data_IF_497657046608
#
_entry.id   IF_497657046608
#
_cell.length_a   1.000
_cell.length_b   1.000
_cell.length_c   1.000
_cell.angle_alpha   90.00
_cell.angle_beta   90.00
_cell.angle_gamma   90.00
#
_symmetry.space_group_name_H-M   'P 1'
#
loop_
_entity.id
_entity.type
_entity.pdbx_description
1 polymer ?
#
# COMPACT_ATOMS: atom_id res chain seq x y z
N UNK A 1 15.43 36.90 -7.97
CA UNK A 1 14.19 36.53 -8.52
C UNK A 1 13.36 36.53 -7.52
N UNK A 2 12.39 36.75 -7.04
CA UNK A 2 11.45 36.57 -5.64
C UNK A 2 10.00 35.53 -6.50
N UNK A 3 10.29 34.30 -6.15
CA UNK A 3 9.42 33.05 -6.31
C UNK A 3 7.95 33.55 -6.02
N UNK A 4 6.61 33.61 -6.75
CA UNK A 4 5.49 34.54 -6.73
C UNK A 4 4.29 33.06 -6.81
N UNK A 5 4.98 32.07 -7.04
CA UNK A 5 3.74 30.73 -7.69
C UNK A 5 4.53 29.36 -7.56
N UNK A 6 4.17 28.27 -6.61
CA UNK A 6 4.35 27.08 -6.38
C UNK A 6 3.78 26.51 -6.81
N UNK A 7 3.84 24.93 -7.65
CA UNK A 7 3.45 23.86 -8.47
C UNK A 7 3.45 22.87 -7.25
N UNK A 8 2.74 21.96 -6.54
CA UNK A 8 2.91 21.13 -5.58
C UNK A 8 2.54 20.01 -6.38
N UNK A 9 2.92 18.52 -7.03
CA UNK A 9 2.24 17.40 -7.23
C UNK A 9 1.57 16.48 -6.67
N UNK A 10 0.66 16.73 -5.69
CA UNK A 10 -0.12 16.17 -4.81
C UNK A 10 -1.56 16.68 -4.82
N UNK A 11 -2.23 16.19 -4.61
CA UNK A 11 -3.63 16.31 -3.55
C UNK A 11 -3.57 17.38 -2.35
N UNK A 12 -4.28 18.61 -2.50
CA UNK A 12 -4.25 19.42 -1.95
C UNK A 12 -4.79 18.90 -0.52
N UNK A 13 -3.81 18.99 0.88
CA UNK A 13 -3.90 18.68 1.93
C UNK A 13 -5.40 18.83 2.59
N UNK A 14 -6.00 18.31 3.19
CA UNK A 14 -7.37 18.29 4.35
C UNK A 14 -7.18 18.93 5.40
N UNK A 15 -6.02 19.01 6.38
CA UNK A 15 -5.96 19.50 6.92
C UNK A 15 -5.35 21.21 6.87
N UNK A 16 -6.02 21.98 7.43
CA UNK A 16 -5.99 23.58 7.72
C UNK A 16 -4.51 23.58 8.29
N UNK A 17 -3.63 22.96 8.92
CA UNK A 17 -2.46 23.02 9.13
C UNK A 17 -1.42 22.90 8.69
N UNK A 18 -1.92 22.78 7.53
CA UNK A 18 -0.90 21.98 6.32
C UNK A 18 0.61 23.10 6.59
N UNK A 19 1.48 22.53 6.56
CA UNK A 19 2.60 23.46 6.13
C UNK A 19 2.98 24.20 5.07
N UNK A 20 1.85 23.89 3.72
CA UNK A 20 1.89 24.78 2.69
C UNK A 20 1.03 25.75 2.51
N UNK A 21 -0.09 25.02 3.86
CA UNK A 21 -0.77 26.53 4.21
C UNK A 21 -0.53 27.77 4.71
N UNK A 22 0.40 27.18 5.81
CA UNK A 22 1.21 27.99 6.16
C UNK A 22 2.09 29.19 5.67
N UNK A 23 3.09 28.31 4.57
CA UNK A 23 4.06 28.78 3.76
C UNK A 23 3.51 30.28 3.08
N UNK A 24 2.24 29.57 2.22
CA UNK A 24 1.24 30.65 1.41
C UNK A 24 0.86 31.55 2.36
N UNK A 25 0.52 32.18 3.29
CA UNK A 25 0.23 32.73 4.62
C UNK A 25 0.68 33.53 4.91
N UNK A 26 1.94 33.29 5.33
CA UNK A 26 3.40 33.89 5.57
C UNK A 26 4.37 34.66 4.60
N UNK A 27 4.39 33.76 3.50
CA UNK A 27 4.80 34.50 2.36
C UNK A 27 4.58 35.07 1.45
N UNK A 28 2.76 35.08 1.33
CA UNK A 28 1.88 35.79 -0.01
C UNK A 28 2.20 35.36 -1.35
N UNK A 29 2.65 33.60 -1.14
CA UNK A 29 2.49 32.96 -2.36
C UNK A 29 1.33 32.39 -3.11
N UNK A 30 1.05 32.18 -4.21
CA UNK A 30 -0.10 30.95 -5.21
C UNK A 30 0.99 29.86 -4.78
N UNK A 31 -0.25 29.14 -4.22
CA UNK A 31 0.74 27.38 -4.53
C UNK A 31 -0.98 26.57 -4.84
N UNK A 32 -0.37 26.17 -6.15
CA UNK A 32 -1.61 25.24 -7.08
C UNK A 32 -1.26 23.82 -6.60
N UNK A 33 -2.21 22.51 -6.06
CA UNK A 33 -2.04 21.51 -5.97
C UNK A 33 -2.41 20.76 -6.97
N UNK A 34 -2.13 20.02 -8.07
CA UNK A 34 -1.85 19.54 -9.64
C UNK A 34 -1.28 18.08 -9.22
N UNK A 35 -2.14 16.87 -8.75
CA UNK A 35 -1.67 15.67 -8.20
C UNK A 35 -1.16 15.20 -9.82
N UNK A 36 0.35 14.87 -10.66
CA UNK A 36 1.05 14.28 -11.49
C UNK A 36 0.13 12.85 -11.73
N UNK A 37 0.19 12.19 -10.56
CA UNK A 37 0.09 10.80 -10.05
C UNK A 37 -1.21 10.61 -9.88
N UNK A 38 -2.09 9.41 -10.56
CA UNK A 38 -3.40 9.05 -10.12
C UNK A 38 -3.48 7.33 -9.99
N UNK A 39 -3.43 6.70 -8.88
CA UNK A 39 -3.37 5.51 -8.03
C UNK A 39 -5.33 5.02 -8.10
N UNK A 40 -5.62 4.23 -9.56
CA UNK A 40 -6.95 3.89 -9.69
C UNK A 40 -6.67 2.33 -9.53
N UNK A 41 -7.76 2.21 -8.02
CA UNK A 41 -7.62 0.75 -7.55
C UNK A 41 -7.79 -0.19 -8.75
N UNK A 42 -8.03 -1.48 -8.85
CA UNK A 42 -8.62 -2.45 -9.82
C UNK A 42 -10.11 -2.52 -9.70
N UNK A 43 -10.88 -2.69 -10.19
CA UNK A 43 -12.18 -2.76 -10.16
C UNK A 43 -12.81 -4.20 -9.76
N UNK A 44 -14.16 -4.67 -9.54
CA UNK A 44 -14.38 -6.65 -8.91
C UNK A 44 -14.37 -7.09 -9.97
N UNK A 45 -14.91 -6.85 -11.43
CA UNK A 45 -15.07 -6.63 -12.91
C UNK A 45 -13.71 -7.68 -13.09
N UNK A 46 -12.25 -6.95 -13.09
CA UNK A 46 -11.13 -6.93 -13.43
C UNK A 46 -10.32 -8.05 -12.42
N UNK A 47 -10.71 -7.90 -11.49
CA UNK A 47 -10.57 -8.89 -10.20
C UNK A 47 -10.49 -10.60 -10.60
N UNK A 48 -11.94 -10.25 -10.98
CA UNK A 48 -12.58 -11.53 -11.33
C UNK A 48 -12.14 -11.75 -12.79
N UNK A 49 -11.48 -11.39 -13.96
CA UNK A 49 -11.03 -11.87 -14.88
C UNK A 49 -10.13 -12.52 -14.92
N UNK A 50 -9.20 -11.84 -13.78
CA UNK A 50 -7.88 -12.97 -13.63
C UNK A 50 -8.01 -14.10 -12.65
N UNK A 51 -9.26 -14.32 -12.31
CA UNK A 51 -9.36 -15.92 -11.67
C UNK A 51 -8.62 -15.45 -10.46
N UNK A 52 -9.06 -14.70 -9.95
CA UNK A 52 -8.04 -14.55 -7.98
C UNK A 52 -8.78 -15.44 -7.67
N UNK A 53 -9.14 -16.60 -6.84
CA UNK A 53 -9.67 -16.87 -5.54
C UNK A 53 -8.89 -16.43 -4.35
N UNK A 54 -9.68 -15.24 -3.83
CA UNK A 54 -9.22 -15.24 -2.33
C UNK A 54 -8.88 -15.95 -1.16
N UNK A 55 -9.64 -16.66 -1.19
CA UNK A 55 -9.74 -17.92 -0.21
C UNK A 55 -8.62 -18.48 0.11
N UNK A 56 -8.09 -18.76 -1.26
CA UNK A 56 -6.83 -19.63 -1.57
C UNK A 56 -5.65 -19.03 -0.89
N UNK A 57 -5.59 -18.27 -0.32
CA UNK A 57 -4.58 -17.22 0.08
C UNK A 57 -4.50 -16.59 1.90
N UNK A 58 -3.13 -17.51 1.90
CA UNK A 58 -3.33 -17.39 3.64
C UNK A 58 -2.22 -15.99 4.44
N UNK A 59 -1.50 -15.30 3.44
CA UNK A 59 -0.59 -14.61 3.55
C UNK A 59 -0.86 -13.46 2.57
N UNK A 60 -0.62 -12.13 3.00
CA UNK A 60 -1.14 -10.92 2.14
C UNK A 60 0.75 -10.26 2.32
N UNK A 61 0.99 -9.67 1.30
CA UNK A 61 2.19 -8.64 1.33
C UNK A 61 1.41 -7.10 1.15
N UNK A 62 2.13 -6.34 1.70
CA UNK A 62 1.37 -4.48 1.72
C UNK A 62 2.91 -4.36 1.62
N UNK A 63 2.59 -3.53 0.12
CA UNK A 63 4.79 -2.71 0.15
C UNK A 63 3.76 -1.54 0.06
N UNK A 64 2.83 -0.98 0.38
CA UNK A 64 1.66 0.86 0.50
C UNK A 64 0.67 0.84 1.04
N UNK A 65 0.29 1.85 1.47
CA UNK A 65 -1.07 2.21 2.32
C UNK A 65 -2.05 1.92 0.96
N UNK A 66 -1.65 2.46 -0.44
CA UNK A 66 -2.66 2.12 -1.09
C UNK A 66 -2.96 0.44 -1.62
N UNK A 67 -2.04 -0.40 -1.33
CA UNK A 67 -2.23 -1.52 -1.47
C UNK A 67 -3.27 -2.29 -0.08
N UNK A 68 -2.75 -1.40 0.99
CA UNK A 68 -3.82 -2.05 2.00
C UNK A 68 -5.57 -1.40 1.49
N UNK A 69 -5.49 0.01 1.49
CA UNK A 69 -6.74 0.32 1.33
C UNK A 69 -7.28 -0.51 0.15
N UNK A 70 -6.91 -1.13 -0.95
CA UNK A 70 -7.28 -1.80 -2.33
C UNK A 70 -7.97 -2.90 -1.94
N UNK A 71 -7.01 -3.82 -1.83
CA UNK A 71 -7.05 -4.86 -1.01
C UNK A 71 -8.21 -4.94 -0.34
N UNK A 72 -8.48 -4.11 1.08
CA UNK A 72 -9.83 -4.45 1.78
C UNK A 72 -10.71 -3.62 1.13
N UNK A 73 -10.81 -2.62 0.29
CA UNK A 73 -12.05 -2.20 -0.90
C UNK A 73 -12.28 -3.46 -1.78
N UNK A 74 -11.80 -4.16 -1.84
CA UNK A 74 -12.20 -5.13 -3.02
C UNK A 74 -12.49 -6.38 -1.99
N UNK A 75 -12.12 -6.65 -1.11
CA UNK A 75 -12.76 -7.86 0.14
C UNK A 75 -13.62 -7.44 0.41
N UNK A 76 -14.61 -5.86 0.41
CA UNK A 76 -15.68 -5.73 0.86
C UNK A 76 -16.64 -5.74 0.00
N UNK A 77 -16.17 -5.81 -1.81
CA UNK A 77 -16.78 -5.48 -2.64
C UNK A 77 -17.01 -6.73 -3.05
N UNK A 78 -16.38 -7.82 -2.72
CA UNK A 78 -16.50 -9.00 -3.30
C UNK A 78 -17.03 -10.05 -2.01
N UNK A 79 -17.94 -9.51 -0.83
CA UNK A 79 -18.09 -9.56 0.33
C UNK A 79 -17.40 -10.89 0.87
N UNK A 80 -16.28 -10.89 0.70
CA UNK A 80 -14.80 -11.84 0.93
C UNK A 80 -15.04 -11.26 2.80
N UNK A 81 -14.87 -12.01 3.70
CA UNK A 81 -14.73 -11.67 4.98
C UNK A 81 -13.51 -12.64 5.51
N UNK A 82 -12.07 -11.42 5.66
CA UNK A 82 -10.98 -11.99 5.40
C UNK A 82 -10.47 -12.73 6.59
N UNK A 83 -9.97 -14.18 6.94
CA UNK A 83 -10.33 -14.78 7.71
C UNK A 83 -9.10 -14.21 8.88
N UNK A 84 -9.18 -14.56 10.09
CA UNK A 84 -8.89 -14.34 11.59
C UNK A 84 -7.19 -15.01 11.12
N UNK A 85 -6.99 -16.30 10.94
CA UNK A 85 -5.49 -16.68 10.51
C UNK A 85 -4.85 -15.89 9.32
N UNK A 86 -5.11 -14.96 8.57
CA UNK A 86 -4.62 -14.45 7.49
C UNK A 86 -3.12 -13.50 8.28
N UNK A 87 -2.35 -13.83 7.26
CA UNK A 87 -0.53 -13.38 8.30
C UNK A 87 -0.42 -12.16 7.51
N UNK A 88 0.07 -10.72 7.88
CA UNK A 88 0.55 -9.37 6.98
C UNK A 88 1.78 -9.46 6.75
N UNK A 89 1.90 -9.47 5.92
CA UNK A 89 3.48 -8.85 5.49
C UNK A 89 3.77 -7.54 5.06
N UNK A 90 3.78 -6.65 6.03
CA UNK A 90 4.01 -5.06 5.64
C UNK A 90 5.98 -4.87 4.96
N UNK A 91 5.61 -3.88 4.29
CA UNK A 91 7.16 -3.60 3.72
C UNK A 91 7.95 -2.65 4.86
N UNK A 92 7.12 -1.61 5.17
CA UNK A 92 7.60 -0.91 6.21
C UNK A 92 6.81 -0.44 7.37
N UNK A 93 7.38 0.03 8.62
CA UNK A 93 6.31 -0.28 9.84
C UNK A 93 5.26 1.20 9.69
N UNK A 94 5.47 1.76 8.59
CA UNK A 94 4.29 3.04 8.39
C UNK A 94 3.28 2.29 7.56
N UNK A 95 3.65 1.37 6.77
CA UNK A 95 2.46 0.29 6.47
C UNK A 95 1.80 -0.42 7.38
N UNK A 96 2.45 -1.24 8.35
CA UNK A 96 2.08 -1.88 9.12
C UNK A 96 0.97 -1.34 10.53
N UNK A 97 1.39 -0.18 10.92
CA UNK A 97 0.29 0.93 11.37
C UNK A 97 -1.10 1.35 10.74
N UNK A 98 -0.79 1.58 9.54
CA UNK A 98 -1.86 2.16 8.64
C UNK A 98 -2.77 0.64 8.41
N UNK A 99 -2.54 -0.23 8.39
CA UNK A 99 -3.33 -1.69 8.22
C UNK A 99 -4.10 -1.63 9.87
N UNK A 100 -3.54 -1.10 10.98
CA UNK A 100 -4.27 -1.03 12.02
C UNK A 100 -5.93 -0.68 11.45
N UNK A 101 -6.12 -0.02 10.77
CA UNK A 101 -7.32 1.05 10.79
C UNK A 101 -8.52 -0.27 10.27
N UNK A 102 -7.69 -1.56 9.56
CA UNK A 102 -8.57 -1.95 9.59
C UNK A 102 -8.81 -3.51 9.77
N UNK A 103 -7.64 -3.90 10.58
CA UNK A 103 -7.19 -4.76 11.02
C UNK A 103 -7.30 -4.49 12.81
N UNK A 104 -7.31 -5.56 13.79
CA UNK A 104 -6.76 -5.98 14.73
C UNK A 104 -5.25 -6.01 15.36
N UNK A 105 -4.48 -5.29 15.82
CA UNK A 105 -3.01 -5.55 15.47
C UNK A 105 -2.69 -6.79 16.20
N UNK A 106 -2.10 -7.48 15.95
CA UNK A 106 -1.37 -8.80 16.56
C UNK A 106 -0.16 -9.39 15.82
N UNK A 107 0.70 -9.22 17.08
CA UNK A 107 2.65 -9.27 16.48
C UNK A 107 2.33 -10.72 15.98
N UNK A 108 1.84 -11.73 16.14
CA UNK A 108 1.94 -12.98 15.82
C UNK A 108 1.61 -12.99 14.13
N UNK A 109 0.82 -11.94 13.84
CA UNK A 109 0.31 -12.34 12.18
C UNK A 109 0.93 -10.78 11.70
N UNK A 110 1.72 -9.88 11.91
CA UNK A 110 1.90 -9.10 11.43
C UNK A 110 3.47 -8.49 11.30
N UNK A 111 4.00 -9.04 10.37
CA UNK A 111 5.22 -9.00 9.90
C UNK A 111 6.22 -7.69 9.50
N UNK A 112 6.76 -7.03 9.77
CA UNK A 112 7.33 -5.91 9.18
C UNK A 112 8.70 -6.04 8.63
N UNK A 113 9.02 -5.39 7.18
CA UNK A 113 10.13 -5.08 6.80
C UNK A 113 10.69 -3.58 7.32
N UNK A 114 11.66 -3.29 7.03
CA UNK A 114 12.31 -2.14 7.31
C UNK A 114 12.11 -0.64 6.37
N UNK A 115 12.68 -1.07 5.16
CA UNK A 115 11.99 -0.41 4.24
C UNK A 115 11.70 -0.53 2.74
N UNK A 116 12.30 -1.83 2.53
CA UNK A 116 12.32 -2.65 1.03
C UNK A 116 11.94 -3.50 1.13
N UNK A 117 11.77 -3.77 -0.15
CA UNK A 117 10.97 -5.52 -0.40
C UNK A 117 12.17 -6.69 -0.01
N UNK A 118 13.29 -6.22 -0.43
CA UNK A 118 14.44 -7.29 0.10
C UNK A 118 14.58 -7.59 1.12
N UNK A 119 14.12 -6.42 2.29
CA UNK A 119 14.73 -6.60 3.79
C UNK A 119 13.24 -7.72 4.02
N UNK A 120 11.64 -7.47 3.38
CA UNK A 120 10.71 -8.14 3.86
C UNK A 120 11.20 -9.80 3.62
N UNK A 121 11.95 -10.70 2.28
CA UNK A 121 12.35 -11.33 1.82
C UNK A 121 12.62 -12.27 2.80
N UNK A 122 13.41 -12.07 3.82
CA UNK A 122 13.81 -13.21 5.00
C UNK A 122 12.70 -13.45 5.75
N UNK A 123 11.88 -12.64 5.90
CA UNK A 123 10.65 -12.85 6.50
C UNK A 123 9.43 -13.99 5.92
N UNK A 124 9.35 -13.40 4.66
CA UNK A 124 8.81 -14.76 3.81
C UNK A 124 9.05 -16.05 3.67
N UNK A 125 10.46 -15.98 3.22
CA UNK A 125 11.30 -17.42 3.41
C UNK A 125 10.98 -18.43 4.51
N UNK A 126 10.82 -17.65 5.62
CA UNK A 126 10.19 -18.20 7.07
C UNK A 126 9.13 -19.04 7.40
N UNK A 127 8.08 -18.41 5.87
CA UNK A 127 6.55 -19.00 6.12
C UNK A 127 6.48 -19.16 4.61
N UNK A 128 7.23 -20.45 4.52
CA UNK A 128 7.41 -20.82 3.32
C UNK A 128 5.82 -21.73 2.81
N UNK A 129 5.82 -22.23 3.70
CA UNK A 129 3.95 -22.40 4.06
C UNK A 129 2.40 -22.20 3.91
N UNK A 130 3.37 -20.42 3.76
CA UNK A 130 2.09 -19.73 3.16
C UNK A 130 1.65 -19.26 1.55
N UNK A 131 0.37 -19.56 1.25
CA UNK A 131 -0.07 -19.14 0.31
C UNK A 131 0.19 -17.83 -0.01
N UNK A 132 1.28 -16.84 -0.78
CA UNK A 132 0.90 -15.37 -0.49
C UNK A 132 0.41 -14.86 -1.86
N UNK A 133 -0.65 -13.51 -1.37
CA UNK A 133 -1.02 -12.74 -2.38
C UNK A 133 -0.19 -11.65 -2.24
N UNK A 134 0.44 -11.10 -3.51
CA UNK A 134 1.02 -9.72 -3.55
C UNK A 134 -0.06 -8.83 -4.29
N UNK A 135 -0.56 -7.57 -3.47
CA UNK A 135 -1.46 -6.73 -4.62
C UNK A 135 -0.56 -5.36 -5.23
N UNK A 136 -0.41 -5.66 -6.64
CA UNK A 136 0.87 -4.64 -7.00
C UNK A 136 -0.15 -3.70 -8.40
N UNK A 137 0.67 -2.62 -8.56
CA UNK A 137 0.26 -2.16 -9.71
C UNK A 137 1.02 -2.83 -11.20
N UNK A 138 0.14 -2.15 -12.32
CA UNK A 138 0.45 -3.06 -13.56
C UNK A 138 1.75 -3.06 -14.24
N UNK A 139 2.45 -2.15 -13.35
CA UNK A 139 3.99 -1.85 -13.64
C UNK A 139 4.77 -2.16 -12.25
N UNK A 140 4.99 -3.55 -12.07
CA UNK A 140 5.38 -3.74 -10.78
C UNK A 140 7.08 -3.81 -11.32
N UNK A 141 7.91 -3.31 -10.48
CA UNK A 141 9.36 -3.49 -10.28
C UNK A 141 9.86 -4.74 -10.47
N UNK A 142 10.63 -4.44 -11.93
CA UNK A 142 11.49 -6.15 -11.67
C UNK A 142 12.43 -6.82 -11.02
N UNK A 143 12.35 -5.97 -10.18
CA UNK A 143 13.00 -6.69 -8.94
C UNK A 143 12.48 -7.54 -8.05
N UNK A 144 11.18 -7.31 -7.88
CA UNK A 144 10.53 -7.95 -7.02
C UNK A 144 10.23 -9.27 -7.72
N UNK A 145 9.70 -9.84 -8.87
CA UNK A 145 9.30 -10.63 -9.25
C UNK A 145 10.76 -12.10 -9.37
N UNK A 146 12.06 -11.29 -9.56
CA UNK A 146 13.33 -11.60 -9.26
C UNK A 146 13.63 -12.36 -7.86
N UNK A 147 13.40 -11.27 -6.91
CA UNK A 147 13.65 -11.67 -5.82
C UNK A 147 12.47 -12.96 -4.87
N UNK A 148 11.06 -12.93 -5.66
CA UNK A 148 10.01 -13.62 -5.12
C UNK A 148 11.00 -15.03 -5.85
N UNK A 149 11.52 -14.96 -7.02
CA UNK A 149 11.76 -16.78 -7.86
C UNK A 149 13.01 -17.04 -6.81
N UNK A 150 13.80 -16.20 -6.59
CA UNK A 150 14.58 -16.78 -5.41
C UNK A 150 14.74 -16.80 -4.09
N UNK A 151 13.22 -16.94 -3.92
CA UNK A 151 12.43 -18.00 -2.59
C UNK A 151 12.24 -19.10 -2.60
N UNK A 152 11.85 -19.44 -3.78
CA UNK A 152 11.43 -20.74 -4.24
C UNK A 152 12.64 -21.74 -4.04
#
# INVERSE_FOLDING_TARGET
MKVKTILVSQPRPKLENSPFLDLQKRRKLKIDFIPFIHVKGATVKEIRLQKIDLTKFSAIILTSRYAVDHYFRICEKMRFKVPDSMKYFCQSEVVALYLQNHVVYRKRKIYVGKRTFKELCPLIAKHKNETFLLPTTDKLKPEVPKLLDELE
#
